data_IF_983383765249
#
_entry.id   IF_983383765249
#
_cell.length_a   1.000
_cell.length_b   1.000
_cell.length_c   1.000
_cell.angle_alpha   90.00
_cell.angle_beta   90.00
_cell.angle_gamma   90.00
#
_symmetry.space_group_name_H-M   'P 1'
#
loop_
_entity.id
_entity.type
_entity.pdbx_description
1 polymer ?
#
# COMPACT_ATOMS: atom_id res chain seq x y z
N UNK A 1 -16.44 15.60 -16.70
CA UNK A 1 -15.46 16.23 -15.10
C UNK A 1 -14.54 14.98 -14.52
N UNK A 2 -13.32 14.66 -14.83
CA UNK A 2 -12.96 13.39 -14.54
C UNK A 2 -12.61 13.87 -12.53
N UNK A 3 -13.22 13.31 -11.74
CA UNK A 3 -12.83 12.84 -10.37
C UNK A 3 -10.97 13.30 -10.46
N UNK A 4 -10.19 13.97 -9.55
CA UNK A 4 -9.21 14.40 -9.55
C UNK A 4 -8.51 13.43 -8.52
N UNK A 5 -9.45 12.53 -7.84
CA UNK A 5 -8.85 11.49 -7.34
C UNK A 5 -8.64 9.92 -7.82
N UNK A 6 -9.56 9.88 -8.52
CA UNK A 6 -9.49 8.97 -9.50
C UNK A 6 -8.16 9.21 -10.27
N UNK A 7 -7.82 10.13 -11.22
CA UNK A 7 -6.81 10.57 -12.01
C UNK A 7 -5.27 9.92 -11.04
N UNK A 8 -5.48 10.27 -10.09
CA UNK A 8 -4.34 10.38 -9.01
C UNK A 8 -4.27 8.59 -8.37
N UNK A 9 -5.36 8.02 -8.56
CA UNK A 9 -5.07 6.53 -8.72
C UNK A 9 -4.73 5.97 -9.59
N UNK A 10 -4.84 6.31 -10.94
CA UNK A 10 -4.35 6.00 -11.92
C UNK A 10 -2.89 6.12 -12.19
N UNK A 11 -2.84 6.95 -11.67
CA UNK A 11 -1.31 7.81 -11.82
C UNK A 11 -0.20 7.05 -10.64
N UNK A 12 -0.78 6.23 -9.93
CA UNK A 12 0.25 6.52 -8.50
C UNK A 12 0.71 5.09 -9.27
N UNK A 13 2.25 5.19 -8.92
CA UNK A 13 2.98 4.05 -9.18
C UNK A 13 3.26 2.83 -8.22
N UNK A 14 2.53 2.66 -7.41
CA UNK A 14 2.68 1.79 -6.28
C UNK A 14 2.71 0.00 -6.91
N UNK A 15 2.64 -0.27 -7.74
CA UNK A 15 2.79 -1.46 -8.23
C UNK A 15 4.66 -1.51 -8.51
N UNK A 16 4.91 -0.13 -8.14
CA UNK A 16 6.82 -0.55 -8.34
C UNK A 16 7.12 -1.70 -6.68
N UNK A 17 6.87 -1.22 -6.24
CA UNK A 17 6.54 -2.27 -4.57
C UNK A 17 5.75 -3.04 -4.06
N UNK A 18 4.39 -2.66 -4.38
CA UNK A 18 3.19 -3.48 -4.27
C UNK A 18 3.62 -4.53 -5.34
N UNK A 19 2.88 -5.86 -4.63
CA UNK A 19 1.88 -6.85 -5.68
C UNK A 19 0.60 -6.84 -5.77
N UNK A 20 0.14 -6.97 -6.76
CA UNK A 20 -0.98 -7.12 -7.30
C UNK A 20 -2.00 -8.69 -6.20
N UNK A 21 -2.40 -8.69 -5.41
CA UNK A 21 -2.75 -9.61 -4.23
C UNK A 21 -3.66 -10.03 -4.56
N UNK A 22 -4.61 -11.28 -4.56
CA UNK A 22 -5.42 -12.02 -4.64
C UNK A 22 -6.36 -11.54 -3.70
N UNK A 23 -8.04 -11.65 -4.80
CA UNK A 23 -9.44 -10.84 -3.48
C UNK A 23 -10.04 -12.72 -3.56
N UNK A 24 -9.75 -13.29 -2.22
CA UNK A 24 -10.18 -14.37 -1.73
C UNK A 24 -11.40 -14.72 -1.33
N UNK A 25 -12.23 -15.74 -1.52
CA UNK A 25 -13.49 -15.96 -1.23
C UNK A 25 -13.06 -16.24 0.42
N UNK A 26 -13.55 -15.73 1.60
CA UNK A 26 -14.39 -16.81 3.01
C UNK A 26 -15.36 -17.25 3.24
N UNK A 27 -15.48 -18.48 2.85
CA UNK A 27 -16.40 -19.55 2.71
C UNK A 27 -17.12 -19.80 4.09
N UNK A 28 -16.36 -19.36 4.91
CA UNK A 28 -16.93 -19.97 6.42
C UNK A 28 -17.36 -18.40 6.96
N UNK A 29 -16.77 -17.43 6.78
CA UNK A 29 -16.87 -16.20 6.83
C UNK A 29 -18.20 -15.83 6.48
N UNK A 30 -18.66 -16.41 5.34
CA UNK A 30 -19.38 -15.88 4.76
C UNK A 30 -21.31 -16.58 4.43
N UNK A 31 -20.98 -17.60 4.91
CA UNK A 31 -22.16 -18.34 5.66
C UNK A 31 -22.37 -18.29 7.22
N UNK A 32 -21.78 -17.63 8.30
CA UNK A 32 -22.26 -17.03 9.24
C UNK A 32 -22.69 -15.35 8.87
N UNK A 33 -22.16 -14.41 7.99
CA UNK A 33 -22.52 -13.30 7.49
C UNK A 33 -24.21 -12.79 6.81
N UNK A 34 -23.96 -14.55 6.35
CA UNK A 34 -25.29 -14.56 5.21
C UNK A 34 -25.21 -13.35 3.85
N UNK A 35 -23.50 -13.58 3.41
CA UNK A 35 -23.34 -12.93 2.63
C UNK A 35 -22.10 -13.41 1.92
N UNK A 36 -21.35 -12.74 0.59
CA UNK A 36 -20.13 -13.42 -0.12
C UNK A 36 -18.98 -12.48 0.25
N UNK A 37 -18.56 -13.13 1.12
CA UNK A 37 -17.14 -12.55 1.95
C UNK A 37 -16.35 -12.67 1.49
N UNK A 38 -15.72 -11.38 1.16
CA UNK A 38 -13.80 -11.75 0.02
C UNK A 38 -12.76 -10.74 1.17
N UNK A 39 -11.61 -11.55 1.10
CA UNK A 39 -10.13 -11.14 2.10
C UNK A 39 -9.58 -10.51 0.34
N UNK A 40 -9.06 -9.15 0.40
CA UNK A 40 -8.30 -8.83 -0.21
C UNK A 40 -7.05 -9.06 0.57
N UNK A 41 -5.98 -10.23 0.37
CA UNK A 41 -5.23 -10.67 1.10
C UNK A 41 -4.05 -9.40 0.92
N UNK A 42 -3.26 -8.55 1.51
CA UNK A 42 -2.52 -7.56 1.80
C UNK A 42 -1.35 -8.31 3.09
N UNK A 43 -1.89 -9.48 3.36
CA UNK A 43 -1.00 -10.12 4.03
C UNK A 43 0.21 -10.44 3.03
N UNK A 44 -0.16 -11.13 2.18
CA UNK A 44 0.66 -11.52 0.62
C UNK A 44 1.49 -10.23 0.23
N UNK A 45 1.46 -8.97 0.83
CA UNK A 45 2.48 -7.88 0.27
C UNK A 45 3.74 -8.38 0.60
N UNK A 46 5.04 -8.29 0.13
CA UNK A 46 6.06 -8.05 0.60
C UNK A 46 6.89 -7.68 1.87
N UNK A 47 5.86 -6.81 2.79
CA UNK A 47 6.25 -6.59 3.95
C UNK A 47 4.73 -6.52 4.87
N UNK A 48 3.59 -7.79 4.21
CA UNK A 48 3.35 -8.47 4.75
C UNK A 48 1.86 -7.71 5.41
N UNK A 49 1.75 -6.30 4.50
CA UNK A 49 0.49 -5.60 5.28
C UNK A 49 0.37 -4.57 3.92
N UNK A 50 -1.00 -3.57 3.98
CA UNK A 50 -1.40 -2.73 2.45
C UNK A 50 -0.14 -1.78 2.77
N UNK A 51 0.61 -1.02 4.07
CA UNK A 51 1.24 -0.02 4.37
C UNK A 51 1.82 0.31 3.54
N UNK A 52 2.39 -0.88 2.42
CA UNK A 52 3.45 -0.56 1.32
C UNK A 52 3.14 0.18 0.06
N UNK A 53 1.77 0.43 -0.08
CA UNK A 53 0.76 1.23 -0.73
C UNK A 53 1.32 2.83 -0.41
N UNK A 54 0.47 2.76 0.48
CA UNK A 54 0.73 4.32 1.38
C UNK A 54 2.27 5.10 1.21
N UNK A 55 2.84 4.19 2.08
CA UNK A 55 3.82 4.72 2.28
C UNK A 55 4.89 5.00 0.69
N UNK A 56 4.81 4.10 -0.04
CA UNK A 56 5.66 4.37 -1.45
C UNK A 56 4.90 5.46 -2.18
N UNK A 57 3.95 5.41 -2.11
CA UNK A 57 2.75 6.76 -3.39
C UNK A 57 3.12 8.14 -2.31
N UNK A 58 3.24 8.40 -1.40
CA UNK A 58 4.15 9.16 -0.23
C UNK A 58 5.11 10.11 -0.54
N UNK A 59 5.87 8.56 -0.21
CA UNK A 59 7.71 9.11 -0.88
C UNK A 59 7.98 9.54 -2.62
N UNK A 60 7.40 8.59 -2.90
CA UNK A 60 7.58 8.81 -4.74
C UNK A 60 7.24 10.21 -5.09
N UNK A 61 6.25 10.93 -4.56
CA UNK A 61 6.04 11.42 -4.62
C UNK A 61 6.61 13.00 -4.55
N UNK A 62 7.85 12.85 -3.31
CA UNK A 62 8.69 13.98 -2.71
C UNK A 62 9.32 14.24 -3.45
N UNK A 63 10.32 15.71 -3.91
CA UNK A 63 11.07 16.38 -4.33
C UNK A 63 12.50 15.46 -4.24
N UNK A 64 13.60 15.78 -4.88
CA UNK A 64 14.86 15.05 -4.62
C UNK A 64 15.67 16.04 -3.40
N UNK A 65 14.72 17.15 -3.27
CA UNK A 65 15.63 18.03 -2.13
C UNK A 65 15.18 17.66 -0.74
N UNK A 66 13.42 17.01 -0.70
CA UNK A 66 13.07 16.49 0.31
C UNK A 66 13.42 15.46 0.72
N UNK A 67 13.42 14.82 -0.96
CA UNK A 67 14.42 13.12 -0.45
C UNK A 67 15.88 13.03 0.57
N UNK A 68 16.43 14.36 -0.42
CA UNK A 68 17.36 14.37 0.38
C UNK A 68 17.81 14.52 1.55
N UNK A 69 16.79 15.07 2.60
CA UNK A 69 16.52 16.02 3.77
C UNK A 69 16.28 14.08 4.95
N UNK A 70 15.92 12.97 4.16
CA UNK A 70 15.44 12.03 4.11
C UNK A 70 13.77 11.84 4.76
N UNK A 71 13.33 10.96 5.55
CA UNK A 71 12.00 10.74 6.09
C UNK A 71 12.02 10.63 7.69
N UNK A 72 10.86 10.85 8.42
CA UNK A 72 10.66 10.10 9.88
C UNK A 72 9.27 9.64 9.45
N UNK A 73 9.50 8.41 10.42
CA UNK A 73 7.88 8.03 10.79
C UNK A 73 7.70 7.46 12.20
N UNK A 74 6.53 7.77 12.58
CA UNK A 74 6.18 7.64 14.36
C UNK A 74 5.21 6.21 14.04
N UNK A 75 6.01 4.41 14.07
CA UNK A 75 5.16 3.73 13.92
C UNK A 75 5.17 2.97 15.00
N UNK A 76 4.35 2.10 15.10
CA UNK A 76 4.51 0.46 15.95
C UNK A 76 4.63 -1.15 15.41
N UNK A 77 4.98 -0.91 13.94
CA UNK A 77 5.63 -2.06 13.14
C UNK A 77 5.47 -1.61 11.91
N UNK A 78 3.96 -1.66 11.17
CA UNK A 78 3.73 -2.39 9.65
C UNK A 78 4.00 -0.86 9.13
N UNK A 79 3.32 0.40 9.16
CA UNK A 79 3.93 1.69 8.12
C UNK A 79 5.60 1.99 8.58
N UNK A 80 6.44 1.25 9.41
CA UNK A 80 7.89 1.51 9.45
C UNK A 80 8.09 0.61 8.68
N UNK A 81 7.54 -0.41 8.47
CA UNK A 81 8.56 -1.65 6.92
C UNK A 81 7.58 -0.98 5.91
N UNK A 82 6.99 -0.10 6.14
CA UNK A 82 6.58 0.30 4.63
C UNK A 82 7.42 1.36 4.04
N UNK A 83 7.48 2.51 5.21
CA UNK A 83 8.45 3.45 4.72
C UNK A 83 10.10 2.94 4.74
N UNK A 84 10.35 1.65 5.33
CA UNK A 84 11.82 1.10 4.73
C UNK A 84 11.74 0.70 3.34
N UNK A 85 10.71 -0.30 3.05
CA UNK A 85 10.50 -0.60 1.65
C UNK A 85 10.52 0.02 0.80
N UNK A 86 10.01 1.30 1.16
CA UNK A 86 9.93 2.81 0.07
C UNK A 86 11.21 3.50 0.13
N UNK A 87 12.11 3.60 1.06
CA UNK A 87 13.18 4.07 0.83
C UNK A 87 14.34 2.94 0.32
N UNK A 88 13.96 2.16 0.71
CA UNK A 88 14.86 0.90 -0.91
C UNK A 88 15.17 0.99 -1.84
N UNK A 89 13.99 1.19 -2.13
CA UNK A 89 13.28 0.83 -3.57
C UNK A 89 13.66 2.47 -3.84
N UNK A 90 13.37 3.64 -3.93
CA UNK A 90 13.64 4.79 -4.03
C UNK A 90 15.20 5.52 -3.65
N UNK A 91 16.04 4.61 -3.26
CA UNK A 91 17.31 4.87 -2.82
C UNK A 91 17.23 5.89 -1.49
#
# INVERSE_FOLDING_TARGET
MTDPYIEKILNADVYDVAAQTPLTQAPTLSERMGCDVRLKREDLQPIFSFKCRGAYNKMASLSDEERARGVVAASAGNHAQGVALAAQKLG
#
